data_IF_963880618543
#
_entry.id   IF_963880618543
#
_cell.length_a   1.000
_cell.length_b   1.000
_cell.length_c   1.000
_cell.angle_alpha   90.00
_cell.angle_beta   90.00
_cell.angle_gamma   90.00
#
_symmetry.space_group_name_H-M   'P 1'
#
loop_
_entity.id
_entity.type
_entity.pdbx_description
1 polymer ?
#
# COMPACT_ATOMS: atom_id res chain seq x y z
N UNK A 1 13.90 13.10 -22.99
CA UNK A 1 13.65 11.39 -22.42
C UNK A 1 13.14 11.64 -21.14
N UNK A 2 12.43 11.00 -20.39
CA UNK A 2 12.19 10.64 -19.22
C UNK A 2 13.18 10.06 -18.29
N UNK A 3 13.79 10.22 -17.00
CA UNK A 3 14.43 9.48 -16.63
C UNK A 3 14.28 8.28 -16.67
N UNK A 4 12.45 7.96 -15.76
CA UNK A 4 11.72 6.84 -15.57
C UNK A 4 11.91 5.83 -16.92
N UNK A 5 12.20 5.72 -17.92
CA UNK A 5 12.49 5.00 -18.92
C UNK A 5 14.27 4.41 -19.37
N UNK A 6 14.54 5.22 -18.58
CA UNK A 6 16.28 4.75 -18.45
C UNK A 6 16.43 3.18 -17.71
N UNK A 7 16.84 2.35 -19.24
CA UNK A 7 16.86 1.01 -18.83
C UNK A 7 17.88 0.77 -17.00
N UNK A 8 19.17 2.03 -17.12
CA UNK A 8 19.55 2.01 -16.12
C UNK A 8 18.79 2.43 -14.67
N UNK A 9 18.71 3.45 -15.28
CA UNK A 9 16.93 3.85 -13.87
C UNK A 9 16.22 2.28 -13.21
N UNK A 10 15.84 1.82 -14.28
CA UNK A 10 14.81 0.48 -13.69
C UNK A 10 15.76 -0.64 -13.32
N UNK A 11 17.29 -0.51 -13.48
CA UNK A 11 17.71 -1.79 -13.02
C UNK A 11 18.38 -1.04 -11.87
N UNK A 12 18.51 0.47 -11.40
CA UNK A 12 18.67 0.47 -10.01
C UNK A 12 17.10 0.33 -9.54
N UNK A 13 16.44 0.97 -9.70
CA UNK A 13 14.54 0.71 -8.99
C UNK A 13 14.71 -1.01 -8.28
N UNK A 14 15.23 -1.79 -9.44
CA UNK A 14 15.20 -3.06 -9.41
C UNK A 14 16.23 -3.89 -8.42
N UNK A 15 17.51 -3.05 -7.93
CA UNK A 15 18.22 -3.45 -7.05
C UNK A 15 17.93 -3.06 -5.74
N UNK A 16 17.67 -1.94 -5.82
CA UNK A 16 16.67 -1.51 -4.69
C UNK A 16 15.56 -2.30 -4.14
N UNK A 17 14.69 -2.17 -5.13
CA UNK A 17 13.91 -3.32 -5.02
C UNK A 17 13.68 -4.66 -3.73
N UNK A 18 14.79 -5.54 -4.42
CA UNK A 18 15.52 -6.71 -4.62
C UNK A 18 16.00 -6.29 -2.47
N UNK A 19 16.66 -5.68 -2.32
CA UNK A 19 17.31 -5.32 -0.82
C UNK A 19 15.88 -5.09 0.20
N UNK A 20 15.43 -4.51 -0.15
CA UNK A 20 13.84 -4.30 0.75
C UNK A 20 12.96 -5.74 0.85
N UNK A 21 12.73 -6.39 -0.18
CA UNK A 21 12.52 -7.74 -0.03
C UNK A 21 13.34 -8.39 0.18
N UNK A 22 14.57 -8.73 0.59
CA UNK A 22 15.59 -9.05 1.51
C UNK A 22 14.82 -8.88 3.21
N UNK A 23 14.84 -7.61 3.69
CA UNK A 23 14.95 -6.97 4.94
C UNK A 23 13.70 -7.95 4.86
N UNK A 24 12.93 -7.90 4.27
CA UNK A 24 11.14 -7.94 4.66
C UNK A 24 11.01 -9.55 4.90
N UNK A 25 11.69 -10.66 4.25
CA UNK A 25 12.01 -12.13 4.05
C UNK A 25 12.74 -12.07 5.53
N UNK A 26 13.62 -11.48 6.10
CA UNK A 26 14.32 -11.75 7.41
C UNK A 26 13.14 -11.43 8.42
N UNK A 27 12.26 -10.21 8.29
CA UNK A 27 10.90 -10.25 8.86
C UNK A 27 10.21 -10.52 9.04
N UNK A 28 9.46 -11.34 8.23
CA UNK A 28 8.92 -12.27 7.86
C UNK A 28 9.22 -13.86 8.63
N UNK A 29 10.74 -13.96 8.71
CA UNK A 29 11.37 -15.11 9.64
C UNK A 29 10.83 -14.96 10.81
N UNK A 30 10.88 -13.57 11.32
CA UNK A 30 10.78 -13.50 13.15
C UNK A 30 9.64 -13.51 13.45
N UNK A 31 8.31 -13.61 12.75
CA UNK A 31 7.15 -13.66 12.88
C UNK A 31 6.91 -14.75 14.39
N UNK A 32 6.41 -14.52 15.48
CA UNK A 32 6.15 -15.87 15.90
C UNK A 32 5.08 -17.13 15.43
N UNK A 33 5.12 -18.26 15.47
CA UNK A 33 4.12 -19.14 15.67
C UNK A 33 2.77 -18.42 15.31
N UNK A 34 1.45 -19.23 14.74
CA UNK A 34 0.20 -18.36 14.67
C UNK A 34 -0.85 -18.48 16.43
N UNK A 35 -0.03 -19.65 17.02
CA UNK A 35 -1.37 -19.76 18.35
C UNK A 35 -0.33 -18.37 19.22
N UNK A 36 0.38 -17.72 19.16
CA UNK A 36 1.43 -16.59 19.68
C UNK A 36 1.26 -15.05 19.11
N UNK A 37 0.58 -14.57 17.74
CA UNK A 37 -0.05 -13.98 17.23
C UNK A 37 -0.75 -12.65 18.27
N UNK A 38 -0.10 -11.54 18.38
CA UNK A 38 -0.87 -10.83 19.21
C UNK A 38 -1.46 -9.62 17.68
N UNK A 39 -2.03 -8.69 18.06
CA UNK A 39 -2.61 -7.66 16.79
C UNK A 39 -1.58 -7.17 16.21
N UNK A 40 -0.47 -6.53 16.54
CA UNK A 40 0.24 -5.98 16.25
C UNK A 40 0.92 -6.74 14.65
N UNK A 41 1.53 -8.00 15.10
CA UNK A 41 1.95 -8.89 14.23
C UNK A 41 0.29 -9.68 13.26
N UNK A 42 -0.68 -9.33 13.71
CA UNK A 42 -1.29 -9.29 12.52
C UNK A 42 -1.46 -8.21 11.31
N UNK A 43 -1.89 -7.20 12.26
CA UNK A 43 -1.90 -6.03 10.93
C UNK A 43 -0.53 -6.13 10.24
N UNK A 44 0.87 -6.48 10.52
CA UNK A 44 1.81 -6.33 9.82
C UNK A 44 1.55 -6.94 8.44
N UNK A 45 1.46 -8.33 9.16
CA UNK A 45 1.23 -9.25 8.10
C UNK A 45 0.36 -9.00 6.64
N UNK A 46 -0.71 -8.66 7.22
CA UNK A 46 -1.71 -7.88 7.07
C UNK A 46 -1.53 -6.73 5.13
N UNK A 47 -0.58 -5.88 6.41
CA UNK A 47 0.41 -5.17 5.10
C UNK A 47 1.24 -5.41 4.45
N UNK A 48 2.31 -6.53 4.77
CA UNK A 48 2.93 -6.96 3.90
C UNK A 48 2.48 -8.20 2.43
N UNK A 49 0.87 -8.66 2.78
CA UNK A 49 0.28 -9.65 1.93
C UNK A 49 -0.41 -8.94 1.15
N UNK A 50 -0.74 -7.34 1.32
CA UNK A 50 -1.04 -6.20 0.76
C UNK A 50 -0.08 -5.99 -0.11
N UNK A 51 0.69 -5.65 0.18
CA UNK A 51 2.06 -5.07 -0.65
C UNK A 51 2.59 -5.90 -1.93
N UNK A 52 2.56 -7.37 -1.35
CA UNK A 52 2.81 -8.44 -2.22
C UNK A 52 1.97 -8.77 -3.26
N UNK A 53 0.96 -8.64 -2.76
CA UNK A 53 -0.16 -8.55 -4.01
C UNK A 53 0.18 -7.65 -5.21
N UNK A 54 0.23 -6.21 -4.55
CA UNK A 54 0.13 -5.27 -5.73
C UNK A 54 2.16 -5.42 -6.06
N UNK A 55 2.86 -5.91 -5.44
CA UNK A 55 3.90 -5.88 -6.57
C UNK A 55 3.99 -7.17 -7.43
N UNK A 56 2.99 -8.24 -7.16
CA UNK A 56 2.89 -9.45 -7.80
C UNK A 56 1.96 -9.06 -9.26
N UNK A 57 0.95 -8.03 -8.73
CA UNK A 57 -0.15 -7.54 -10.14
C UNK A 57 0.48 -6.84 -10.97
N UNK A 58 1.56 -5.98 -10.44
CA UNK A 58 2.25 -4.67 -11.33
C UNK A 58 3.28 -5.62 -11.86
N UNK A 59 4.22 -6.61 -11.38
CA UNK A 59 4.77 -7.67 -12.16
C UNK A 59 4.05 -8.58 -13.07
N UNK A 60 3.14 -9.00 -12.99
CA UNK A 60 2.15 -10.16 -13.93
C UNK A 60 2.58 -11.41 -13.32
N UNK A 61 3.76 -11.94 -12.14
CA UNK A 61 4.39 -13.03 -12.09
C UNK A 61 4.30 -12.83 -10.53
N UNK A 62 4.69 -13.49 -9.85
CA UNK A 62 4.32 -13.87 -8.11
C UNK A 62 5.59 -12.92 -8.09
N UNK A 63 5.35 -11.96 -6.86
CA UNK A 63 6.66 -11.21 -6.29
C UNK A 63 7.18 -11.90 -5.65
N UNK A 64 8.95 -12.21 -4.80
CA UNK A 64 9.65 -12.79 -4.60
C UNK A 64 8.40 -12.98 -2.55
N UNK A 65 8.16 -11.46 -2.24
CA UNK A 65 7.10 -11.14 -1.04
C UNK A 65 6.60 -12.32 -0.59
N UNK A 66 5.71 -12.20 -1.95
CA UNK A 66 4.24 -13.28 -1.96
C UNK A 66 4.89 -14.72 -1.93
N UNK A 67 5.84 -15.25 -1.80
CA UNK A 67 6.85 -16.37 -1.73
C UNK A 67 7.25 -16.59 -0.43
N UNK A 68 7.47 -15.71 0.60
CA UNK A 68 8.09 -15.55 1.65
C UNK A 68 6.60 -15.73 3.02
N UNK A 69 5.68 -15.09 2.14
CA UNK A 69 4.35 -14.86 3.09
C UNK A 69 3.55 -16.51 2.78
N UNK A 70 4.13 -17.54 1.67
CA UNK A 70 3.01 -18.64 2.15
C UNK A 70 3.19 -19.62 3.64
N UNK A 71 4.21 -19.54 4.16
CA UNK A 71 4.22 -20.31 5.46
C UNK A 71 3.50 -19.71 6.65
N UNK A 72 3.38 -18.51 6.32
CA UNK A 72 2.47 -17.86 7.31
C UNK A 72 0.93 -17.20 7.73
N UNK A 73 0.81 -17.24 5.72
CA UNK A 73 -0.71 -16.86 5.58
C UNK A 73 -1.65 -18.04 5.14
N UNK A 74 -1.95 -18.72 6.51
CA UNK A 74 -2.60 -20.10 6.49
C UNK A 74 -4.27 -19.80 6.64
N UNK A 75 -5.25 -20.77 6.37
CA UNK A 75 -6.57 -20.40 6.36
C UNK A 75 -6.91 -19.91 8.20
N UNK A 76 -6.03 -20.74 9.02
CA UNK A 76 -5.71 -20.51 10.50
C UNK A 76 -5.56 -18.90 10.61
N UNK A 77 -4.30 -18.57 10.39
CA UNK A 77 -4.16 -17.08 10.37
C UNK A 77 -5.29 -16.32 9.71
N UNK A 78 -6.14 -16.87 8.50
CA UNK A 78 -6.81 -15.15 7.91
C UNK A 78 -8.37 -15.56 9.34
N UNK A 79 -8.89 -16.74 9.97
CA UNK A 79 -9.57 -16.79 10.42
C UNK A 79 -9.45 -16.18 12.33
N UNK A 80 -8.01 -15.85 12.25
CA UNK A 80 -7.54 -15.12 13.83
C UNK A 80 -7.59 -14.03 12.93
N UNK A 81 -7.07 -13.38 11.77
CA UNK A 81 -7.24 -11.84 11.43
C UNK A 81 -8.74 -11.37 11.33
N UNK A 82 -9.75 -12.29 10.67
CA UNK A 82 -11.09 -12.10 10.53
C UNK A 82 -11.58 -11.37 12.03
N UNK A 83 -11.69 -12.35 12.82
CA UNK A 83 -11.84 -12.94 14.03
C UNK A 83 -11.38 -11.11 14.95
N UNK A 84 -10.20 -10.85 14.50
CA UNK A 84 -9.82 -9.92 15.55
C UNK A 84 -10.33 -8.52 15.47
N UNK A 85 -10.91 -8.49 13.91
CA UNK A 85 -11.54 -7.21 13.58
C UNK A 85 -13.23 -7.24 13.69
N UNK A 86 -13.78 -8.26 13.96
CA UNK A 86 -15.06 -8.52 14.11
C UNK A 86 -15.24 -8.55 15.64
N UNK A 87 -13.85 -8.35 16.82
CA UNK A 87 -13.80 -8.57 18.11
C UNK A 87 -14.19 -6.71 18.51
N UNK A 88 -14.09 -6.07 17.30
CA UNK A 88 -13.55 -4.12 17.76
C UNK A 88 -12.36 -4.31 18.31
N UNK A 89 -11.60 -4.85 18.70
CA UNK A 89 -10.16 -4.59 19.19
C UNK A 89 -9.02 -4.20 18.54
N UNK A 90 -9.35 -4.25 16.90
CA UNK A 90 -8.36 -3.38 15.94
C UNK A 90 -9.06 -2.03 15.99
N UNK A 91 -8.74 -1.37 16.96
CA UNK A 91 -8.93 0.26 17.07
C UNK A 91 -8.57 1.03 15.85
N UNK A 92 -7.28 0.10 15.48
CA UNK A 92 -6.42 1.04 14.08
C UNK A 92 -6.85 0.30 12.80
N UNK A 93 -7.62 0.39 11.37
CA UNK A 93 -7.70 0.48 10.17
C UNK A 93 -6.04 -0.21 9.10
N UNK A 94 -5.13 -0.72 10.00
CA UNK A 94 -4.03 -1.37 9.41
C UNK A 94 -4.28 -2.72 9.32
N UNK A 95 -4.40 -3.09 7.79
CA UNK A 95 -4.26 -4.47 7.51
C UNK A 95 -5.53 -4.44 7.05
N UNK A 96 -6.95 -3.37 6.93
CA UNK A 96 -7.96 -3.49 6.22
C UNK A 96 -8.38 -3.74 4.49
N UNK A 97 -7.02 -2.94 3.90
CA UNK A 97 -6.87 -3.89 2.64
C UNK A 97 -6.71 -4.96 2.03
N UNK A 98 -6.35 -5.44 2.96
CA UNK A 98 -6.41 -7.40 2.86
C UNK A 98 -7.87 -7.57 2.51
N UNK A 99 -9.18 -7.19 2.31
CA UNK A 99 -10.06 -7.78 2.67
C UNK A 99 -10.49 -7.83 1.05
N UNK A 100 -9.57 -6.88 0.14
CA UNK A 100 -9.46 -7.07 -0.86
C UNK A 100 -8.82 -8.04 -1.85
N UNK A 101 -7.64 -8.97 -0.80
CA UNK A 101 -7.14 -9.73 -1.81
C UNK A 101 -7.55 -10.87 -0.79
N UNK A 102 -8.74 -11.33 -0.05
CA UNK A 102 -9.16 -12.27 0.22
C UNK A 102 -10.38 -12.92 -0.48
N UNK A 103 -10.91 -14.41 -0.47
CA UNK A 103 -11.68 -14.83 -1.73
C UNK A 103 -13.33 -14.20 -1.06
N UNK A 104 -14.42 -13.95 -1.38
CA UNK A 104 -15.53 -13.63 -1.75
C UNK A 104 -16.27 -14.56 -0.27
N UNK A 105 -16.03 -15.54 0.07
CA UNK A 105 -16.47 -16.38 1.12
C UNK A 105 -15.88 -16.11 1.99
N UNK A 106 -14.53 -16.14 2.53
CA UNK A 106 -13.92 -15.23 3.44
C UNK A 106 -14.06 -14.22 4.07
N UNK A 107 -14.74 -13.37 3.22
CA UNK A 107 -15.56 -11.83 3.35
C UNK A 107 -16.61 -12.03 3.43
N UNK A 108 -17.60 -13.07 3.34
CA UNK A 108 -19.19 -13.30 3.71
C UNK A 108 -19.82 -13.83 4.74
N UNK A 109 -18.62 -14.26 5.62
CA UNK A 109 -19.08 -14.66 7.06
C UNK A 109 -18.19 -13.43 8.06
N UNK A 110 -17.87 -12.36 7.32
CA UNK A 110 -17.47 -11.43 8.45
C UNK A 110 -18.38 -10.34 9.31
N UNK A 111 -18.82 -10.91 10.18
CA UNK A 111 -19.52 -9.30 11.43
C UNK A 111 -18.53 -8.71 11.91
N UNK A 112 -18.86 -7.50 10.61
CA UNK A 112 -17.96 -6.02 11.10
C UNK A 112 -19.17 -5.02 12.20
N UNK A 113 -18.04 -4.45 13.21
CA UNK A 113 -18.47 -3.77 14.01
C UNK A 113 -19.00 -2.42 13.49
N UNK A 114 -20.00 -1.40 13.57
CA UNK A 114 -20.33 -0.47 12.54
C UNK A 114 -20.56 0.55 13.48
N UNK A 115 -20.04 1.90 13.26
CA UNK A 115 -19.79 2.14 11.63
C UNK A 115 -18.21 2.08 11.33
N UNK A 116 -18.58 1.57 10.16
CA UNK A 116 -16.76 1.47 9.11
C UNK A 116 -16.57 2.21 8.62
N UNK A 117 -15.27 2.37 8.29
CA UNK A 117 -14.28 3.48 7.88
C UNK A 117 -14.83 3.74 6.24
N UNK A 118 -14.80 4.83 5.30
CA UNK A 118 -14.95 4.71 4.07
C UNK A 118 -14.00 3.77 3.02
N UNK A 119 -12.48 3.41 4.25
CA UNK A 119 -11.71 2.81 3.42
C UNK A 119 -11.96 1.53 3.63
N UNK A 120 -12.74 0.87 4.58
CA UNK A 120 -12.72 -0.44 4.96
C UNK A 120 -13.99 -1.08 4.09
N UNK A 121 -15.24 -0.28 3.68
CA UNK A 121 -16.20 -0.12 3.05
C UNK A 121 -15.70 -0.33 1.56
N UNK A 122 -14.90 0.26 0.84
CA UNK A 122 -13.91 -0.01 -0.47
C UNK A 122 -13.64 -0.91 -0.17
N UNK A 123 -13.02 -1.60 0.76
CA UNK A 123 -11.43 -2.40 1.07
C UNK A 123 -13.01 -4.21 0.78
N UNK A 124 -14.10 -4.20 1.20
CA UNK A 124 -15.33 -4.93 1.38
C UNK A 124 -16.03 -5.51 -0.07
N UNK A 125 -16.02 -4.00 -0.84
CA UNK A 125 -16.84 -3.81 -1.58
C UNK A 125 -16.83 -4.83 -3.41
N UNK A 126 -17.20 -5.42 -3.80
CA UNK A 126 -16.62 -6.28 -5.03
C UNK A 126 -16.91 -5.41 -5.72
N UNK A 127 -18.26 -4.79 -5.95
CA UNK A 127 -18.17 -3.61 -7.17
C UNK A 127 -18.34 -2.26 -6.71
N UNK A 128 -17.58 -1.26 -6.93
CA UNK A 128 -17.90 -0.06 -6.52
C UNK A 128 -19.21 0.46 -6.71
N UNK A 129 -20.26 0.23 -6.57
CA UNK A 129 -21.76 0.98 -6.51
C UNK A 129 -21.35 2.77 -6.86
N UNK A 130 -22.41 3.27 -7.61
CA UNK A 130 -22.61 4.61 -7.43
C UNK A 130 -22.68 4.91 -6.18
N UNK A 131 -23.20 4.81 -5.02
CA UNK A 131 -23.54 5.66 -3.66
C UNK A 131 -22.28 5.49 -3.30
N UNK A 132 -20.97 4.35 -2.91
CA UNK A 132 -19.80 4.47 -2.61
C UNK A 132 -19.02 5.15 -2.97
N UNK A 133 -18.88 5.39 -4.77
CA UNK A 133 -18.02 6.04 -5.32
C UNK A 133 -18.47 7.29 -5.54
N UNK A 134 -19.54 7.95 -5.12
CA UNK A 134 -19.64 9.01 -4.68
C UNK A 134 -19.25 9.73 -3.94
N UNK A 135 -19.08 9.18 -2.79
CA UNK A 135 -18.85 9.51 -1.04
C UNK A 135 -17.09 9.33 -1.60
N UNK A 136 -16.93 8.43 -2.36
CA UNK A 136 -15.53 8.74 -2.46
C UNK A 136 -15.24 9.77 -3.11
N UNK A 137 -15.78 10.30 -3.98
CA UNK A 137 -15.43 11.34 -4.83
C UNK A 137 -15.81 12.59 -4.43
N UNK A 138 -16.62 12.54 -3.30
CA UNK A 138 -16.52 14.18 -2.16
C UNK A 138 -15.03 13.73 -1.41
N UNK A 139 -14.90 12.71 -1.07
CA UNK A 139 -13.74 12.78 0.08
C UNK A 139 -12.38 13.34 -0.58
N UNK A 140 -12.16 12.58 -2.06
CA UNK A 140 -10.76 12.82 -2.76
C UNK A 140 -10.72 14.17 -3.32
N UNK A 141 -11.73 14.92 -3.31
CA UNK A 141 -11.91 16.05 -3.65
C UNK A 141 -12.03 17.24 -2.41
N UNK A 142 -12.03 16.99 -1.55
CA UNK A 142 -12.42 17.49 -0.16
C UNK A 142 -11.02 18.25 0.24
N UNK A 143 -11.32 19.65 -0.22
CA UNK A 143 -9.82 20.40 0.51
C UNK A 143 -9.14 20.29 2.01
N UNK A 144 -7.90 19.99 2.21
CA UNK A 144 -7.39 19.81 2.79
C UNK A 144 -6.30 20.93 3.26
N UNK A 145 -6.83 21.87 4.43
CA UNK A 145 -5.73 22.86 4.89
C UNK A 145 -4.35 22.51 5.24
N UNK A 146 -3.30 22.74 5.13
CA UNK A 146 -2.17 22.76 5.28
C UNK A 146 -2.01 22.29 6.25
N UNK A 147 -2.44 23.22 7.46
CA UNK A 147 -2.55 23.24 8.86
C UNK A 147 -2.93 21.71 9.18
N UNK A 148 -3.85 21.21 8.46
CA UNK A 148 -4.84 20.00 8.94
C UNK A 148 -3.79 18.94 8.75
N UNK A 149 -3.32 18.98 7.53
CA UNK A 149 -2.36 18.04 7.51
C UNK A 149 -1.25 16.87 7.95
N UNK A 150 -1.64 15.76 8.15
CA UNK A 150 -0.81 14.82 9.15
C UNK A 150 -0.62 13.62 8.28
N UNK A 151 0.34 12.39 9.00
CA UNK A 151 0.78 11.37 8.21
C UNK A 151 -0.52 10.50 8.01
N UNK A 152 -1.61 10.74 9.42
CA UNK A 152 -2.89 9.71 9.43
C UNK A 152 -3.66 10.32 7.94
N UNK A 153 -3.82 11.97 7.76
CA UNK A 153 -4.68 12.27 7.02
C UNK A 153 -4.02 11.45 5.22
N UNK A 154 -3.01 11.89 5.19
CA UNK A 154 -1.99 11.40 3.79
C UNK A 154 -2.35 9.99 4.09
N UNK A 155 -1.84 8.86 4.92
CA UNK A 155 -2.16 7.37 4.82
C UNK A 155 -4.00 7.25 4.41
N UNK A 156 -4.71 7.86 5.05
CA UNK A 156 -6.39 7.54 4.85
C UNK A 156 -6.70 8.31 3.28
N UNK A 157 -6.24 9.24 2.91
CA UNK A 157 -6.30 9.76 1.27
C UNK A 157 -6.17 8.85 0.54
N UNK A 158 -4.49 8.32 0.63
CA UNK A 158 -3.46 7.16 -0.38
C UNK A 158 -4.44 5.89 -0.25
N UNK A 159 -5.33 5.54 0.87
CA UNK A 159 -5.79 4.28 0.96
C UNK A 159 -7.40 4.11 0.11
N UNK A 160 -7.60 5.69 0.52
CA UNK A 160 -9.31 5.67 -0.40
C UNK A 160 -9.05 5.82 -1.87
N UNK A 161 -7.75 6.50 -2.45
CA UNK A 161 -7.45 6.64 -3.91
C UNK A 161 -6.67 5.05 -4.74
N UNK A 162 -6.07 4.40 -3.49
CA UNK A 162 -5.95 2.90 -3.97
C UNK A 162 -6.61 2.22 -4.33
N UNK A 163 -7.59 2.25 -3.29
CA UNK A 163 -8.51 1.09 -3.42
C UNK A 163 -9.65 1.83 -4.30
N UNK A 164 -9.94 2.48 -4.58
CA UNK A 164 -10.67 3.48 -5.95
C UNK A 164 -10.13 2.71 -7.48
N UNK A 165 -8.92 2.83 -6.86
CA UNK A 165 -8.06 1.89 -8.11
C UNK A 165 -7.99 0.71 -8.21
N UNK A 166 -8.42 0.35 -7.30
CA UNK A 166 -8.20 -1.40 -7.13
C UNK A 166 -6.34 -1.64 -7.47
N UNK A 167 -5.58 -0.67 -6.64
CA UNK A 167 -4.55 -0.58 -6.63
C UNK A 167 -3.65 -0.22 -7.66
N UNK A 168 -4.21 -0.08 -9.30
CA UNK A 168 -3.59 -0.14 -10.42
C UNK A 168 -4.90 -1.48 -11.03
N UNK A 169 -4.84 -2.32 -10.37
CA UNK A 169 -5.49 -3.03 -11.77
C UNK A 169 -7.19 -2.51 -12.14
N UNK A 170 -8.00 -1.36 -11.71
CA UNK A 170 -8.99 -0.69 -12.47
C UNK A 170 -8.94 0.43 -12.39
N UNK A 171 -9.73 1.45 -13.27
CA UNK A 171 -9.41 2.45 -12.96
C UNK A 171 -11.03 3.39 -12.49
N UNK A 172 -11.08 3.61 -11.80
CA UNK A 172 -12.64 4.09 -11.33
C UNK A 172 -13.27 4.68 -12.92
N UNK A 173 -14.42 4.52 -12.31
CA UNK A 173 -15.66 6.04 -13.38
C UNK A 173 -16.08 6.58 -12.39
N UNK A 174 -15.75 7.82 -12.28
CA UNK A 174 -15.93 8.85 -11.17
C UNK A 174 -17.10 9.31 -12.08
N UNK A 175 -18.17 10.11 -11.52
CA UNK A 175 -19.13 11.20 -11.68
C UNK A 175 -18.80 11.88 -13.06
N UNK A 176 -17.53 12.41 -11.99
CA UNK A 176 -16.93 14.00 -12.55
C UNK A 176 -15.74 13.85 -12.66
N UNK A 177 -15.65 13.70 -14.07
CA UNK A 177 -14.43 13.74 -14.80
C UNK A 177 -12.82 15.01 -13.87
N UNK A 178 -13.56 16.08 -13.28
CA UNK A 178 -12.67 16.94 -12.58
C UNK A 178 -12.24 16.16 -11.27
N UNK A 179 -12.82 15.03 -10.80
CA UNK A 179 -12.38 14.47 -9.62
C UNK A 179 -10.60 13.88 -10.14
N UNK A 180 -10.71 13.45 -11.27
CA UNK A 180 -9.25 12.78 -11.22
C UNK A 180 -8.10 13.90 -10.87
N UNK A 181 -8.58 14.95 -11.63
CA UNK A 181 -7.45 16.88 -12.18
C UNK A 181 -7.08 17.25 -10.31
N UNK A 182 -8.33 17.04 -9.34
CA UNK A 182 -8.94 17.48 -7.85
C UNK A 182 -7.73 15.99 -7.37
N UNK A 183 -8.08 14.93 -7.55
CA UNK A 183 -6.95 14.24 -6.55
C UNK A 183 -5.52 14.20 -6.97
N UNK A 184 -5.45 14.25 -8.09
CA UNK A 184 -4.31 14.63 -8.70
C UNK A 184 -3.21 16.10 -7.86
N UNK A 185 -4.34 17.21 -7.79
CA UNK A 185 -3.98 18.07 -7.35
C UNK A 185 -3.76 18.51 -6.00
N UNK A 186 -4.37 17.39 -5.18
CA UNK A 186 -4.57 16.95 -3.98
C UNK A 186 -2.80 16.12 -3.84
N UNK A 187 -2.91 14.86 -4.29
CA UNK A 187 -1.61 13.67 -4.36
C UNK A 187 -0.22 15.03 -4.54
N UNK A 188 -0.14 15.73 -5.31
CA UNK A 188 1.08 16.53 -5.69
C UNK A 188 1.76 17.53 -4.39
N UNK A 189 0.48 18.52 -3.86
CA UNK A 189 0.03 19.22 -2.67
C UNK A 189 0.66 18.20 -1.49
N UNK A 190 0.12 17.32 -1.02
CA UNK A 190 0.65 16.25 -0.41
C UNK A 190 1.81 15.55 -0.31
N UNK A 191 2.49 15.46 -1.47
CA UNK A 191 3.88 15.11 -1.74
C UNK A 191 5.27 16.26 -0.97
N UNK A 192 4.73 17.23 -1.68
CA UNK A 192 5.20 18.48 -1.69
C UNK A 192 5.35 18.85 0.04
N UNK A 193 4.25 18.45 0.82
CA UNK A 193 4.07 19.02 2.26
C UNK A 193 4.76 17.35 2.92
N UNK A 194 4.59 16.40 2.34
CA UNK A 194 5.51 14.58 2.64
C UNK A 194 7.23 14.95 2.77
N UNK A 195 7.83 15.81 1.71
CA UNK A 195 8.95 16.40 1.31
C UNK A 195 9.38 17.08 2.07
N UNK A 196 9.14 18.38 2.54
CA UNK A 196 9.55 19.42 3.47
C UNK A 196 9.64 18.45 4.81
N UNK A 197 8.70 18.04 4.86
CA UNK A 197 8.44 17.54 6.54
C UNK A 197 9.66 16.18 6.54
N UNK A 198 9.98 16.27 5.63
CA UNK A 198 10.88 14.42 5.46
C UNK A 198 10.27 13.36 5.76
N UNK A 199 8.76 13.24 5.60
CA UNK A 199 8.23 12.28 6.19
C UNK A 199 8.02 11.24 4.76
N UNK A 200 8.74 9.30 4.89
CA UNK A 200 9.16 8.54 3.66
C UNK A 200 7.95 8.46 3.65
N UNK A 201 6.73 7.64 4.28
CA UNK A 201 6.05 6.81 4.52
C UNK A 201 5.09 7.34 3.19
N UNK A 202 4.43 8.70 3.80
CA UNK A 202 3.24 9.66 2.72
C UNK A 202 3.89 9.69 1.44
N UNK A 203 5.78 10.06 1.09
CA UNK A 203 5.75 10.34 0.15
C UNK A 203 5.95 9.34 -0.53
N UNK A 204 6.22 8.03 -0.69
CA UNK A 204 6.03 7.05 -0.90
C UNK A 204 4.75 6.68 -1.31
N UNK A 205 3.82 6.93 -0.79
CA UNK A 205 2.92 6.60 -1.18
C UNK A 205 1.76 7.21 -2.05
N UNK A 206 2.50 8.44 -2.07
CA UNK A 206 2.11 9.66 -3.26
C UNK A 206 2.60 9.52 -4.84
N UNK A 207 3.89 8.93 -4.70
CA UNK A 207 4.53 8.56 -5.75
C UNK A 207 3.37 7.31 -6.11
N UNK A 208 3.18 6.32 -5.78
CA UNK A 208 2.00 5.31 -5.99
C UNK A 208 0.67 6.15 -6.84
N UNK A 209 0.23 6.78 -5.63
CA UNK A 209 -1.20 7.25 -6.30
C UNK A 209 -0.59 8.35 -7.07
N UNK A 210 -0.11 9.04 -7.82
CA UNK A 210 0.56 10.08 -8.71
C UNK A 210 -0.09 9.07 -9.96
N UNK A 211 1.35 8.25 -9.98
CA UNK A 211 1.42 6.78 -10.97
C UNK A 211 -0.47 5.97 -11.28
N UNK A 212 -1.15 5.93 -10.21
CA UNK A 212 -2.40 5.39 -10.46
C UNK A 212 -3.08 6.38 -11.37
N UNK A 213 -3.21 7.53 -10.62
CA UNK A 213 -3.80 8.68 -11.81
C UNK A 213 -3.40 9.04 -13.11
N UNK A 214 -2.31 9.12 -13.24
CA UNK A 214 -1.38 9.41 -14.21
C UNK A 214 -0.04 8.27 -14.05
N UNK A 215 -0.24 7.70 -15.24
CA UNK A 215 1.17 6.29 -15.51
C UNK A 215 2.24 6.83 -15.98
N UNK A 216 2.03 8.09 -16.49
CA UNK A 216 3.34 8.76 -17.14
C UNK A 216 3.90 9.97 -16.13
N UNK A 217 3.18 10.12 -15.27
CA UNK A 217 3.69 10.82 -14.04
C UNK A 217 5.23 10.72 -13.94
N UNK A 218 6.16 11.80 -13.93
CA UNK A 218 7.46 11.39 -13.45
C UNK A 218 7.71 11.56 -12.12
N UNK A 219 7.76 10.07 -11.40
CA UNK A 219 8.09 10.21 -9.71
C UNK A 219 9.78 10.38 -9.69
N UNK A 220 10.08 10.78 -10.61
CA UNK A 220 11.52 10.60 -10.33
C UNK A 220 12.48 11.09 -9.34
N UNK A 221 11.90 12.32 -9.19
CA UNK A 221 12.81 13.01 -8.38
C UNK A 221 12.49 12.90 -6.63
N UNK A 222 10.90 12.47 -6.65
CA UNK A 222 10.77 11.96 -5.11
C UNK A 222 11.58 10.51 -4.62
N UNK A 223 11.09 9.52 -5.54
CA UNK A 223 12.20 8.52 -5.47
C UNK A 223 13.54 8.31 -5.32
N UNK A 224 14.27 10.13 -5.79
CA UNK A 224 15.60 9.94 -5.60
C UNK A 224 15.52 10.27 -4.11
N UNK A 225 14.86 10.93 -2.93
CA UNK A 225 15.09 11.15 -2.01
C UNK A 225 14.69 9.87 -1.04
N UNK A 226 13.41 9.16 -1.46
CA UNK A 226 13.43 7.90 -1.11
C UNK A 226 14.72 6.64 -1.59
N UNK A 227 15.01 6.46 -2.18
CA UNK A 227 16.04 5.67 -2.38
C UNK A 227 17.59 5.81 -1.81
N UNK A 228 17.76 7.39 -2.03
CA UNK A 228 18.63 7.93 -1.06
C UNK A 228 18.64 7.55 0.34
N UNK A 229 17.59 7.46 0.91
CA UNK A 229 17.14 7.31 2.39
C UNK A 229 17.39 5.59 2.32
N UNK A 230 17.49 4.97 2.13
CA UNK A 230 17.28 3.06 1.89
C UNK A 230 18.92 3.36 2.82
N UNK A 231 18.31 2.00 3.79
CA UNK A 231 19.48 1.64 4.78
C UNK A 231 20.42 0.77 4.67
N UNK A 232 21.79 0.28 4.57
CA UNK A 232 22.18 -0.80 4.49
C UNK A 232 21.54 -2.12 4.65
N UNK A 233 21.12 -2.24 5.31
CA UNK A 233 20.31 -3.45 5.62
C UNK A 233 19.07 -3.71 4.63
N UNK A 234 18.75 -2.82 3.86
CA UNK A 234 17.76 -3.03 3.31
C UNK A 234 16.64 -2.06 3.27
N UNK A 235 16.55 -1.97 4.40
CA UNK A 235 15.50 -1.16 5.33
C UNK A 235 14.92 0.58 4.43
N UNK A 236 13.55 0.93 5.12
CA UNK A 236 13.95 2.67 4.96
C UNK A 236 13.16 3.16 6.10
N UNK A 237 13.78 4.03 6.87
CA UNK A 237 13.21 5.04 7.71
C UNK A 237 11.91 5.21 7.73
N UNK A 238 11.56 5.98 9.00
CA UNK A 238 10.31 6.81 9.15
C UNK A 238 10.63 8.28 8.55
N UNK A 239 12.26 9.07 8.57
CA UNK A 239 12.17 9.96 8.32
C UNK A 239 12.95 10.13 6.64
N UNK A 240 12.84 10.51 5.94
CA UNK A 240 14.18 11.08 4.70
C UNK A 240 15.45 11.35 4.68
N UNK A 241 16.59 10.65 4.67
CA UNK A 241 17.62 11.27 5.19
C UNK A 241 18.44 10.27 4.78
N UNK A 242 19.92 10.35 4.56
CA UNK A 242 20.70 9.63 5.04
C UNK A 242 20.95 9.17 6.18
N UNK A 243 21.80 7.43 6.57
CA UNK A 243 21.53 7.22 7.92
C UNK A 243 22.25 5.74 7.82
N UNK A 244 23.13 4.68 8.88
CA UNK A 244 23.80 3.71 8.47
C UNK A 244 23.20 2.70 9.25
N UNK A 245 22.60 3.49 10.41
CA UNK A 245 21.84 2.31 11.54
C UNK A 245 20.77 1.31 10.93
N UNK A 246 21.16 0.24 11.06
CA UNK A 246 19.86 -0.74 10.87
C UNK A 246 18.84 -0.50 11.29
N UNK A 247 17.56 -1.10 11.27
CA UNK A 247 16.31 -0.79 11.67
C UNK A 247 15.40 -1.74 12.19
N UNK A 248 14.56 -1.84 13.16
CA UNK A 248 13.68 -2.51 13.97
C UNK A 248 12.50 -2.69 13.11
N UNK A 249 11.46 -3.19 13.77
CA UNK A 249 10.31 -2.82 13.66
C UNK A 249 9.21 -2.04 12.70
N UNK A 250 9.70 -0.18 13.58
CA UNK A 250 8.85 0.62 12.91
C UNK A 250 9.44 0.95 11.20
N UNK A 251 10.26 0.54 10.76
CA UNK A 251 10.77 0.47 9.27
C UNK A 251 9.85 -0.20 8.31
N UNK A 252 8.56 -1.14 9.09
CA UNK A 252 8.14 -2.20 8.09
C UNK A 252 6.99 -0.98 7.72
N UNK A 253 6.45 0.12 7.26
CA UNK A 253 5.36 0.55 6.82
C UNK A 253 6.33 1.49 6.15
N UNK A 254 7.37 1.89 6.21
CA UNK A 254 7.92 3.06 5.01
C UNK A 254 9.04 1.82 4.18
N UNK A 255 9.38 0.78 4.60
CA UNK A 255 9.87 0.12 3.89
C UNK A 255 8.46 -0.97 3.11
N UNK A 256 7.47 -1.10 3.16
CA UNK A 256 6.79 -1.38 2.51
C UNK A 256 6.10 -0.31 1.40
N UNK A 257 5.79 1.00 2.05
CA UNK A 257 5.44 1.99 1.27
C UNK A 257 6.34 1.98 -0.20
N UNK A 258 7.72 2.28 0.07
CA UNK A 258 9.00 2.80 -0.73
C UNK A 258 9.09 1.30 -1.80
N UNK A 259 8.81 0.21 -1.19
CA UNK A 259 8.87 -1.15 -2.14
C UNK A 259 7.88 -1.10 -3.22
N UNK A 260 6.11 -0.90 -3.04
CA UNK A 260 5.32 -0.70 -3.70
C UNK A 260 5.15 0.50 -4.73
N UNK A 261 6.38 1.83 -4.17
CA UNK A 261 6.07 2.90 -4.95
C UNK A 261 7.55 2.56 -6.21
N UNK A 262 8.22 1.93 -5.60
CA UNK A 262 9.33 1.33 -6.48
C UNK A 262 8.90 0.55 -7.89
N UNK A 263 8.43 -0.61 -7.56
CA UNK A 263 7.49 -1.39 -7.87
C UNK A 263 7.03 -0.76 -8.99
N UNK A 264 5.68 0.31 -9.04
CA UNK A 264 5.08 0.93 -9.96
C UNK A 264 5.65 1.95 -10.58
N UNK A 265 6.98 2.09 -10.40
CA UNK A 265 7.91 3.58 -11.13
C UNK A 265 8.54 2.02 -12.39
N UNK A 266 8.38 0.98 -11.77
CA UNK A 266 9.04 0.07 -12.51
C UNK A 266 8.40 -0.53 -13.37
N UNK A 267 6.97 -1.01 -13.29
CA UNK A 267 6.37 -1.65 -14.26
C UNK A 267 4.52 -0.87 -14.85
N UNK A 268 4.55 0.18 -14.18
CA UNK A 268 3.76 1.19 -14.73
C UNK A 268 1.85 1.01 -14.44
N UNK A 269 2.14 -0.24 -14.85
CA UNK A 269 0.81 -0.90 -14.79
C UNK A 269 0.40 -2.29 -14.00
N UNK A 270 -0.45 -2.16 -14.10
CA UNK A 270 -1.02 -3.86 -13.66
C UNK A 270 -1.07 -4.81 -14.92
N UNK A 271 -0.38 -6.02 -14.85
CA UNK A 271 0.06 -6.79 -15.20
C UNK A 271 -0.69 -8.49 -15.25
N UNK A 272 -0.94 -8.82 -14.00
CA UNK A 272 -1.26 -10.18 -13.60
C UNK A 272 -3.37 -9.87 -14.32
N UNK A 273 -3.34 -10.93 -14.80
CA UNK A 273 -5.27 -10.80 -14.53
C UNK A 273 -5.39 -11.23 -13.09
N UNK A 274 -6.61 -10.21 -12.30
CA UNK A 274 -6.75 -9.88 -11.19
C UNK A 274 -6.62 -11.29 -10.68
N UNK A 275 -5.63 -11.26 -9.82
CA UNK A 275 -5.67 -12.46 -8.64
C UNK A 275 -6.29 -12.46 -7.26
N UNK A 276 -7.31 -13.49 -7.37
CA UNK A 276 -7.39 -13.34 -5.66
C UNK A 276 -6.39 -13.98 -4.61
N UNK A 277 -5.66 -13.76 -4.06
CA UNK A 277 -4.74 -14.45 -3.17
C UNK A 277 -5.63 -15.89 -2.88
N UNK A 278 -5.42 -16.79 -3.41
CA UNK A 278 -6.33 -18.06 -3.32
C UNK A 278 -5.08 -18.67 -2.08
N UNK A 279 -5.96 -18.43 -1.04
CA UNK A 279 -5.61 -18.47 0.60
C UNK A 279 -6.17 -20.18 0.82
N UNK A 280 -5.72 -21.13 -0.41
CA UNK A 280 -5.97 -21.96 0.26
C UNK A 280 -5.58 -22.97 -1.09
N UNK A 281 -4.73 -23.72 -1.35
CA UNK A 281 -4.79 -25.28 -1.47
C UNK A 281 -4.88 -26.12 -0.77
#
# INVERSE_FOLDING_TARGET
MLMSHSPAYKQLLTLIGARSQQWLRFQIEQFPTEARLDHDHLDNLAEIAVAAYICTGLRGTAAPVESFLRGHFTPDFVGIFLSSLGRGRARTSRGTAMFRILTPEDRAGIELWQPLSLADRLALSDRLDAPLLAEAQAFLKAPVPEEQLTEGVIDTYARVLALCYRFGAERPRFADSRTYGDAYANCLRFADWAQRKGRLTPLAQLCFCLRLIDPDHDVSPMLADIVASQRPDGSFPVQVGFGTGDQDREALAPTLAALVAVHMAVYRQWRRPQPTLPLAA
#
